data_IF_502679158612
#
_entry.id   IF_502679158612
#
_cell.length_a   1.000
_cell.length_b   1.000
_cell.length_c   1.000
_cell.angle_alpha   90.00
_cell.angle_beta   90.00
_cell.angle_gamma   90.00
#
_symmetry.space_group_name_H-M   'P 1'
#
loop_
_entity.id
_entity.type
_entity.pdbx_description
1 polymer ?
#
# COMPACT_ATOMS: atom_id res chain seq x y z
N UNK A 1 -15.49 -71.16 13.17
CA UNK A 1 -14.03 -70.05 12.62
C UNK A 1 -14.75 -68.94 12.21
N UNK A 2 -14.78 -67.82 12.77
CA UNK A 2 -15.01 -66.58 12.78
C UNK A 2 -13.68 -65.93 11.59
N UNK A 3 -14.55 -65.07 10.95
CA UNK A 3 -13.66 -63.81 10.01
C UNK A 3 -14.71 -62.65 9.83
N UNK A 4 -15.26 -61.77 10.75
CA UNK A 4 -15.75 -60.62 9.70
C UNK A 4 -14.54 -59.34 9.26
N UNK A 5 -14.58 -59.43 8.33
CA UNK A 5 -14.11 -58.15 7.95
C UNK A 5 -14.84 -56.76 7.84
N UNK A 6 -14.78 -55.91 8.57
CA UNK A 6 -15.61 -54.47 8.83
C UNK A 6 -14.82 -53.64 7.69
N UNK A 7 -15.41 -52.84 6.58
CA UNK A 7 -15.02 -51.99 5.95
C UNK A 7 -14.89 -50.33 6.96
N UNK A 8 -13.90 -50.68 7.46
CA UNK A 8 -13.73 -48.91 7.77
C UNK A 8 -13.32 -47.95 6.90
N UNK A 9 -14.78 -47.07 6.59
CA UNK A 9 -14.86 -45.87 5.75
C UNK A 9 -13.72 -44.95 6.44
N UNK A 10 -12.77 -44.47 5.95
CA UNK A 10 -12.08 -43.74 6.20
C UNK A 10 -12.49 -42.24 5.30
N UNK A 11 -13.40 -41.58 6.13
CA UNK A 11 -13.63 -39.88 5.47
C UNK A 11 -12.54 -39.30 6.03
N UNK A 12 -11.81 -38.96 5.12
CA UNK A 12 -10.51 -38.06 4.90
C UNK A 12 -11.55 -36.76 5.09
N UNK A 13 -11.79 -36.09 5.82
CA UNK A 13 -12.08 -34.80 5.57
C UNK A 13 -10.95 -33.83 5.61
N UNK A 14 -10.75 -33.73 4.47
CA UNK A 14 -10.34 -32.53 3.60
C UNK A 14 -10.54 -31.07 4.13
N UNK A 15 -10.39 -31.14 5.18
CA UNK A 15 -9.85 -29.04 5.88
C UNK A 15 -9.41 -28.44 4.41
N UNK A 16 -9.99 -27.41 3.76
CA UNK A 16 -9.07 -26.67 2.77
C UNK A 16 -8.15 -25.69 3.60
N UNK A 17 -6.96 -26.01 3.48
CA UNK A 17 -5.80 -25.34 3.56
C UNK A 17 -6.20 -24.17 2.63
N UNK A 18 -7.21 -22.92 2.44
CA UNK A 18 -6.96 -22.06 1.60
C UNK A 18 -6.95 -21.19 3.10
N UNK A 19 -5.30 -20.99 3.22
CA UNK A 19 -4.89 -20.36 3.95
C UNK A 19 -5.20 -18.92 3.78
N UNK A 20 -6.42 -18.29 4.58
CA UNK A 20 -7.14 -16.61 4.45
C UNK A 20 -6.16 -16.17 4.45
N UNK A 21 -5.47 -15.01 3.70
CA UNK A 21 -4.83 -14.37 3.36
C UNK A 21 -4.84 -12.69 4.40
N UNK A 22 -5.48 -13.06 5.18
CA UNK A 22 -6.02 -12.01 6.61
C UNK A 22 -4.87 -11.82 7.35
N UNK A 23 -4.16 -10.43 7.35
CA UNK A 23 -3.43 -9.47 8.38
C UNK A 23 -3.30 -10.44 9.35
N UNK A 24 -2.22 -10.76 10.23
CA UNK A 24 -2.21 -11.35 11.24
C UNK A 24 -1.76 -10.26 12.49
N UNK A 25 -2.96 -9.64 12.79
CA UNK A 25 -2.51 -8.89 14.11
C UNK A 25 -2.96 -9.77 15.51
N UNK A 26 -1.76 -9.30 15.91
CA UNK A 26 -1.51 -9.87 17.42
C UNK A 26 -2.70 -9.34 18.32
N UNK A 27 -2.82 -10.78 19.51
CA UNK A 27 -3.59 -10.24 20.15
C UNK A 27 -4.11 -9.44 20.77
N UNK A 28 -5.72 -8.97 20.87
CA UNK A 28 -6.47 -7.56 21.06
C UNK A 28 -6.28 -6.45 20.45
N UNK A 29 -5.46 -6.45 19.07
CA UNK A 29 -5.87 -5.78 17.97
C UNK A 29 -6.52 -5.77 17.05
N UNK A 30 -7.13 -4.96 16.68
CA UNK A 30 -8.58 -4.68 15.83
C UNK A 30 -8.22 -3.78 14.50
N UNK A 31 -8.34 -4.21 13.61
CA UNK A 31 -8.08 -3.49 12.24
C UNK A 31 -9.06 -1.80 12.15
N UNK A 32 -9.90 -1.87 12.84
CA UNK A 32 -11.00 -0.68 13.11
C UNK A 32 -10.06 0.23 13.71
N UNK A 33 -8.88 -0.48 14.78
CA UNK A 33 -8.09 0.69 15.79
C UNK A 33 -7.25 1.74 14.40
N UNK A 34 -6.71 0.79 13.41
CA UNK A 34 -5.72 1.45 12.17
C UNK A 34 -6.67 1.99 11.77
N UNK A 35 -8.14 1.84 11.03
CA UNK A 35 -9.22 2.22 10.43
C UNK A 35 -9.19 3.91 11.24
N UNK A 36 -9.20 3.74 12.13
CA UNK A 36 -9.63 5.25 13.08
C UNK A 36 -8.60 6.10 13.40
N UNK A 37 -7.05 5.50 13.07
CA UNK A 37 -6.15 6.64 12.68
C UNK A 37 -6.24 7.69 11.41
N UNK A 38 -6.75 6.96 10.66
CA UNK A 38 -7.06 7.80 9.27
C UNK A 38 -6.05 7.45 7.89
N UNK A 39 -5.75 8.03 6.76
CA UNK A 39 -5.26 7.94 5.93
C UNK A 39 -5.24 9.19 4.68
N UNK A 40 -5.07 10.04 5.28
CA UNK A 40 -5.21 11.79 5.00
C UNK A 40 -3.50 12.05 4.64
N UNK A 41 -3.02 11.69 5.39
CA UNK A 41 -1.35 11.84 5.39
C UNK A 41 -0.91 10.98 3.55
N UNK A 42 -1.91 10.17 3.32
CA UNK A 42 -1.31 9.24 2.30
C UNK A 42 -1.73 10.83 0.58
N UNK A 43 -0.43 11.35 -0.39
CA UNK A 43 -0.92 11.89 -1.08
C UNK A 43 -1.73 11.33 -2.20
N UNK A 44 -2.43 12.17 -2.49
CA UNK A 44 -3.63 11.98 -3.60
C UNK A 44 -4.52 10.80 -3.39
N UNK A 45 -4.68 9.95 -2.09
CA UNK A 45 -5.50 8.53 -1.93
C UNK A 45 -6.71 9.16 -2.26
N UNK A 46 -7.66 10.30 -0.93
CA UNK A 46 -8.56 10.54 -0.93
C UNK A 46 -9.49 11.71 -2.07
N UNK A 47 -8.34 11.93 -2.73
CA UNK A 47 -8.73 13.09 -3.82
C UNK A 47 -7.39 13.58 -4.91
N UNK A 48 -7.76 14.12 -5.99
CA UNK A 48 -7.41 15.00 -6.61
C UNK A 48 -5.94 15.92 -6.54
N UNK A 49 -6.27 16.50 -5.17
CA UNK A 49 -5.83 17.62 -4.75
C UNK A 49 -5.17 17.62 -3.37
N UNK A 50 -4.13 18.40 -3.45
CA UNK A 50 -3.36 18.93 -2.08
C UNK A 50 -3.42 20.17 -1.78
N UNK A 51 -3.34 20.45 -0.57
CA UNK A 51 -3.24 21.83 0.29
C UNK A 51 -1.90 22.58 -1.06
N UNK A 52 -1.92 23.45 -1.32
CA UNK A 52 -0.56 24.53 -1.84
C UNK A 52 0.32 25.30 -0.48
N UNK A 53 -0.87 26.03 0.46
CA UNK A 53 0.17 26.77 1.41
C UNK A 53 -1.44 26.87 2.39
N UNK A 54 -0.91 27.81 3.45
CA UNK A 54 -1.51 28.99 4.33
C UNK A 54 -2.30 27.53 5.31
N UNK A 55 -3.58 28.31 5.77
CA UNK A 55 -3.98 27.55 6.65
C UNK A 55 -4.68 26.01 6.38
N UNK A 56 -4.99 26.01 5.08
CA UNK A 56 -5.40 24.34 4.36
C UNK A 56 -4.40 23.77 5.05
N UNK A 57 -3.06 23.93 4.26
CA UNK A 57 -1.68 23.20 4.47
C UNK A 57 -1.43 22.86 5.76
N UNK A 58 -1.55 24.10 7.16
CA UNK A 58 -1.52 24.00 8.43
C UNK A 58 -2.53 22.94 9.14
N UNK A 59 -3.31 23.01 8.74
CA UNK A 59 -4.40 21.81 9.24
C UNK A 59 -4.27 20.88 8.81
N UNK A 60 -3.80 20.48 7.35
CA UNK A 60 -3.74 19.17 7.15
C UNK A 60 -2.07 18.73 8.04
N UNK A 61 -1.15 19.80 8.31
CA UNK A 61 0.08 18.90 8.78
C UNK A 61 -0.07 18.94 10.44
N UNK A 62 -1.13 19.59 10.51
CA UNK A 62 -1.65 19.20 11.61
C UNK A 62 -2.26 17.77 12.27
N UNK A 63 -3.17 17.95 11.45
CA UNK A 63 -4.08 15.99 11.27
C UNK A 63 -2.87 15.09 11.22
N UNK A 64 -2.21 15.21 10.33
CA UNK A 64 -1.07 14.05 9.73
C UNK A 64 0.17 13.85 11.03
N UNK A 65 -0.03 14.78 11.77
CA UNK A 65 0.79 14.73 13.38
C UNK A 65 0.21 14.48 14.23
N UNK A 66 -1.12 13.55 14.23
CA UNK A 66 -2.17 12.97 14.85
C UNK A 66 -1.97 11.70 14.36
N UNK A 67 -2.12 11.42 12.32
CA UNK A 67 -2.81 10.20 11.93
C UNK A 67 -1.37 9.48 11.99
N UNK A 68 -0.50 9.97 11.76
CA UNK A 68 1.09 9.24 11.50
C UNK A 68 1.31 8.47 12.60
N UNK A 69 1.86 8.94 13.94
CA UNK A 69 2.02 8.45 15.15
C UNK A 69 1.12 7.54 15.30
N UNK A 70 -0.48 7.62 15.29
CA UNK A 70 -1.06 6.70 15.58
C UNK A 70 -0.71 5.36 15.04
N UNK A 71 -1.13 5.69 13.37
CA UNK A 71 -0.47 4.37 12.61
C UNK A 71 0.63 3.70 13.08
N UNK A 72 1.96 4.90 13.29
CA UNK A 72 3.17 3.94 13.72
C UNK A 72 3.19 3.16 14.94
N UNK A 73 2.13 3.72 15.89
CA UNK A 73 1.86 2.60 17.42
C UNK A 73 1.43 1.52 17.09
N UNK A 74 0.42 1.47 16.04
CA UNK A 74 -0.58 0.56 15.54
C UNK A 74 0.42 -0.69 14.91
N UNK A 75 1.41 -0.21 14.10
CA UNK A 75 1.78 -1.21 13.31
C UNK A 75 2.97 -1.83 14.52
N UNK A 76 3.48 -0.96 15.29
CA UNK A 76 4.51 -1.38 16.37
C UNK A 76 3.73 -2.06 17.57
N UNK A 77 2.50 -1.83 18.18
CA UNK A 77 1.96 -2.92 18.85
C UNK A 77 1.11 -4.04 18.12
N UNK A 78 0.63 -3.91 16.31
CA UNK A 78 0.15 -5.15 16.24
C UNK A 78 0.48 -5.91 15.38
N UNK A 79 1.27 -5.56 15.02
CA UNK A 79 1.97 -6.72 13.76
C UNK A 79 3.72 -6.78 14.40
N UNK A 80 4.02 -8.01 13.22
CA UNK A 80 5.02 -8.88 13.78
C UNK A 80 6.07 -8.89 12.34
N UNK A 81 7.11 -9.43 13.01
CA UNK A 81 8.13 -10.12 11.57
C UNK A 81 8.58 -9.29 10.84
N UNK A 82 8.27 -9.25 9.69
CA UNK A 82 9.58 -8.48 8.31
C UNK A 82 8.32 -7.80 7.80
N UNK A 83 6.52 -7.83 8.29
CA UNK A 83 6.00 -7.05 7.87
C UNK A 83 5.91 -5.95 8.66
N UNK A 84 5.95 -5.96 9.60
CA UNK A 84 6.21 -4.67 10.87
C UNK A 84 7.33 -3.95 10.20
N UNK A 85 8.25 -4.36 9.71
CA UNK A 85 9.43 -3.63 9.58
C UNK A 85 9.26 -2.70 8.27
N UNK A 86 8.77 -3.78 7.33
CA UNK A 86 8.20 -3.07 6.08
C UNK A 86 7.44 -1.68 6.28
N UNK A 87 6.44 -1.97 7.27
CA UNK A 87 5.50 -0.93 7.29
C UNK A 87 5.84 0.01 7.61
N UNK A 88 7.09 -0.03 9.08
CA UNK A 88 7.39 1.05 9.87
C UNK A 88 8.20 1.61 9.28
N UNK A 89 8.91 1.07 8.01
CA UNK A 89 10.17 1.86 6.91
C UNK A 89 9.02 2.41 6.09
N UNK A 90 7.90 2.39 6.12
CA UNK A 90 7.40 3.15 4.68
C UNK A 90 6.50 4.19 5.59
N UNK A 91 6.01 3.55 6.63
CA UNK A 91 5.04 5.16 7.12
C UNK A 91 6.03 6.05 8.14
N UNK A 92 7.39 5.73 8.44
CA UNK A 92 8.34 6.30 8.49
C UNK A 92 9.17 7.58 7.93
N UNK A 93 9.15 7.01 6.66
CA UNK A 93 9.48 7.93 5.59
C UNK A 93 8.59 8.91 4.70
N UNK A 94 7.44 8.60 4.80
CA UNK A 94 5.87 9.28 4.78
C UNK A 94 6.31 10.50 6.09
N UNK A 95 6.29 9.69 6.96
CA UNK A 95 6.47 11.31 8.11
C UNK A 95 7.80 12.25 7.69
N UNK A 96 8.97 11.87 7.59
CA UNK A 96 10.25 12.50 7.15
C UNK A 96 9.64 13.29 6.50
N UNK A 97 9.19 12.91 4.99
CA UNK A 97 8.57 13.61 3.88
C UNK A 97 7.55 14.76 4.64
N UNK A 98 6.47 14.18 4.92
CA UNK A 98 5.50 15.47 5.66
C UNK A 98 5.73 16.22 6.55
N UNK A 99 6.95 16.09 7.25
CA UNK A 99 7.75 17.07 8.12
C UNK A 99 8.43 18.38 7.55
N UNK A 100 9.00 17.60 6.54
CA UNK A 100 9.64 18.22 5.41
C UNK A 100 9.09 19.31 4.61
N UNK A 101 7.79 18.77 4.41
CA UNK A 101 6.78 20.06 3.95
C UNK A 101 6.35 20.77 4.75
N UNK A 102 5.45 20.30 5.78
CA UNK A 102 4.99 20.75 6.98
C UNK A 102 6.06 22.30 7.90
N UNK A 103 7.18 21.76 7.15
CA UNK A 103 8.59 22.74 8.28
C UNK A 103 8.72 24.13 6.91
N UNK A 104 7.42 25.07 7.29
CA UNK A 104 7.27 26.37 6.38
C UNK A 104 8.76 26.97 6.16
N UNK A 105 9.08 27.65 4.95
CA UNK A 105 10.76 27.58 5.07
C UNK A 105 12.13 26.89 4.63
N UNK A 106 11.91 25.81 4.97
CA UNK A 106 12.64 24.93 4.52
C UNK A 106 12.81 24.67 3.30
N UNK A 107 14.02 24.02 2.60
CA UNK A 107 14.03 23.84 1.31
C UNK A 107 13.28 22.72 0.96
N UNK A 108 13.25 21.54 1.65
CA UNK A 108 11.63 20.72 1.27
C UNK A 108 10.44 21.52 0.59
N UNK A 109 10.42 22.17 1.80
CA UNK A 109 8.74 23.13 1.41
C UNK A 109 8.68 23.64 -0.03
N UNK A 110 9.93 24.55 0.12
CA UNK A 110 10.31 25.28 -0.96
C UNK A 110 10.41 24.01 -2.55
N UNK A 111 10.84 23.33 -2.37
CA UNK A 111 10.80 22.23 -3.66
C UNK A 111 9.33 21.64 -3.45
N UNK A 112 8.50 21.28 -2.72
CA UNK A 112 7.29 20.80 -2.95
C UNK A 112 6.08 22.63 -3.53
N UNK A 113 6.55 23.44 -2.84
CA UNK A 113 5.75 24.93 -3.64
C UNK A 113 6.06 24.82 -4.78
N UNK A 114 7.21 24.67 -4.89
CA UNK A 114 7.64 24.90 -6.79
C UNK A 114 7.19 24.08 -7.61
N UNK A 115 6.55 22.57 -7.07
CA UNK A 115 5.87 21.66 -7.97
C UNK A 115 4.50 21.44 -7.54
N UNK A 116 3.63 21.93 -6.56
CA UNK A 116 2.22 21.76 -5.99
C UNK A 116 1.37 22.32 -6.80
N UNK A 117 1.65 23.57 -7.77
CA UNK A 117 0.63 23.78 -8.68
C UNK A 117 0.95 23.09 -9.39
N UNK A 118 1.69 22.60 -10.46
CA UNK A 118 1.48 21.66 -11.74
C UNK A 118 0.79 20.51 -11.32
N UNK A 119 1.72 20.22 -10.13
CA UNK A 119 0.80 18.42 -9.50
C UNK A 119 -0.55 18.41 -9.27
N UNK A 120 -1.18 19.22 -8.75
CA UNK A 120 -2.71 19.44 -8.36
C UNK A 120 -3.25 19.69 -10.04
N UNK A 121 -2.89 20.27 -11.10
CA UNK A 121 -3.45 20.30 -12.34
C UNK A 121 -3.62 19.04 -12.93
N UNK A 122 -2.97 18.06 -12.78
CA UNK A 122 -2.47 16.62 -12.95
C UNK A 122 -3.39 15.41 -11.98
N UNK A 123 -3.85 16.71 -10.76
CA UNK A 123 -4.25 15.75 -9.75
C UNK A 123 -5.34 14.59 -9.88
N UNK A 124 -5.90 14.53 -10.95
CA UNK A 124 -7.07 13.73 -11.44
C UNK A 124 -6.48 12.42 -11.85
N UNK A 125 -4.92 12.46 -12.70
CA UNK A 125 -4.54 11.48 -12.69
C UNK A 125 -3.60 11.11 -12.10
N UNK A 126 -2.88 11.39 -11.35
CA UNK A 126 -2.24 11.00 -10.06
C UNK A 126 -3.07 10.20 -9.23
N UNK A 127 -4.18 10.84 -8.68
CA UNK A 127 -5.20 10.43 -8.02
C UNK A 127 -5.39 8.94 -8.67
N UNK A 128 -5.91 9.17 -10.41
CA UNK A 128 -6.29 7.67 -11.18
C UNK A 128 -5.10 6.74 -10.53
N UNK A 129 -3.65 7.24 -10.59
CA UNK A 129 -2.90 5.99 -10.40
C UNK A 129 -2.72 5.65 -9.11
N UNK A 130 -2.91 6.16 -8.07
CA UNK A 130 -2.99 5.43 -6.58
C UNK A 130 -4.22 5.35 -6.29
N UNK A 131 -5.19 5.24 -6.94
CA UNK A 131 -6.86 4.40 -6.96
C UNK A 131 -6.73 3.16 -7.76
N UNK A 132 -5.55 3.12 -8.74
CA UNK A 132 -5.20 2.32 -9.42
C UNK A 132 -4.86 0.60 -8.80
N UNK A 133 -3.84 1.23 -8.12
CA UNK A 133 -2.68 0.78 -7.18
C UNK A 133 -3.58 0.03 -6.02
N UNK A 134 -3.98 0.76 -5.42
CA UNK A 134 -5.10 0.34 -4.62
C UNK A 134 -5.93 -0.80 -4.68
N UNK A 135 -6.74 -0.79 -5.55
CA UNK A 135 -7.72 -1.60 -6.48
C UNK A 135 -7.23 -2.72 -7.18
N UNK A 136 -5.95 -2.88 -7.43
CA UNK A 136 -4.90 -4.09 -7.75
C UNK A 136 -4.29 -4.81 -6.90
N UNK A 137 -4.27 -4.10 -5.59
CA UNK A 137 -2.90 -4.58 -4.16
C UNK A 137 -4.58 -5.23 -4.02
N UNK A 138 -5.71 -4.41 -3.31
CA UNK A 138 -6.73 -4.89 -2.79
C UNK A 138 -6.94 -6.07 -3.61
N UNK A 139 -7.66 -6.19 -4.45
CA UNK A 139 -8.25 -7.67 -5.49
C UNK A 139 -6.92 -8.75 -5.33
N UNK A 140 -5.87 -8.56 -5.18
CA UNK A 140 -4.72 -9.35 -4.81
C UNK A 140 -5.01 -10.14 -3.31
N UNK A 141 -5.05 -9.15 -2.58
CA UNK A 141 -5.22 -9.63 -1.15
C UNK A 141 -6.61 -10.74 -1.03
N UNK A 142 -7.81 -10.47 -1.86
CA UNK A 142 -8.67 -10.78 -1.53
C UNK A 142 -9.45 -11.96 -2.02
N UNK A 143 -8.75 -12.09 -3.53
CA UNK A 143 -8.90 -13.06 -4.78
C UNK A 143 -7.74 -13.78 -5.30
N UNK A 144 -6.71 -13.37 -4.58
CA UNK A 144 -5.16 -13.48 -4.87
C UNK A 144 -4.67 -15.02 -3.93
N UNK A 145 -3.74 -15.44 -4.24
CA UNK A 145 -2.85 -16.18 -2.78
C UNK A 145 -1.97 -15.53 -2.57
N UNK A 146 -1.26 -15.74 -1.13
CA UNK A 146 -0.33 -14.86 -0.66
C UNK A 146 0.89 -14.58 -1.69
N UNK A 147 1.31 -15.33 -2.51
CA UNK A 147 2.33 -15.27 -3.45
C UNK A 147 2.01 -14.49 -4.56
N UNK A 148 0.90 -14.61 -5.05
CA UNK A 148 0.66 -13.66 -5.92
C UNK A 148 0.29 -12.24 -5.25
N UNK A 149 -0.26 -11.82 -3.90
CA UNK A 149 -0.53 -10.87 -3.48
C UNK A 149 0.82 -9.82 -3.74
N UNK A 150 2.39 -10.42 -3.34
CA UNK A 150 3.48 -10.25 -3.71
C UNK A 150 3.69 -9.36 -5.51
N UNK A 151 3.47 -10.51 -6.11
CA UNK A 151 3.70 -10.34 -7.67
C UNK A 151 2.60 -9.36 -7.84
N UNK A 152 1.38 -9.30 -7.71
CA UNK A 152 0.84 -8.18 -8.21
C UNK A 152 1.31 -7.11 -7.59
N UNK A 153 1.55 -6.57 -6.21
CA UNK A 153 2.22 -5.49 -6.08
C UNK A 153 3.16 -4.50 -6.59
N UNK A 154 4.27 -5.91 -6.77
CA UNK A 154 5.22 -5.52 -7.22
C UNK A 154 5.15 -4.39 -8.26
N UNK A 155 3.94 -5.91 -9.84
CA UNK A 155 3.80 -4.88 -10.50
C UNK A 155 3.11 -3.41 -10.74
N UNK A 156 1.91 -4.21 -9.75
CA UNK A 156 1.69 -2.49 -10.04
C UNK A 156 2.12 -1.45 -9.38
N UNK A 157 2.89 -1.63 -8.25
CA UNK A 157 4.12 -0.47 -7.78
C UNK A 157 4.49 0.50 -9.31
N UNK A 158 5.77 -0.89 -9.69
CA UNK A 158 6.03 -0.11 -11.30
C UNK A 158 4.94 0.67 -12.17
N UNK A 159 3.79 0.08 -12.38
CA UNK A 159 2.82 0.45 -13.27
C UNK A 159 2.44 1.97 -12.34
N UNK A 160 2.58 2.33 -11.39
CA UNK A 160 1.77 3.28 -10.75
C UNK A 160 2.92 4.36 -10.82
N UNK A 161 4.11 3.93 -11.04
CA UNK A 161 5.48 4.76 -11.01
C UNK A 161 5.26 5.45 -12.06
N UNK A 162 5.28 4.48 -13.00
CA UNK A 162 4.81 4.84 -14.53
C UNK A 162 3.92 5.72 -14.92
N UNK A 163 2.54 5.45 -14.47
CA UNK A 163 1.38 6.50 -14.54
C UNK A 163 1.83 7.86 -13.79
N UNK A 164 2.20 7.90 -12.40
CA UNK A 164 2.32 9.38 -12.35
C UNK A 164 3.76 9.96 -13.13
N UNK A 165 4.74 8.74 -13.19
CA UNK A 165 5.73 9.72 -14.19
C UNK A 165 4.83 10.29 -15.37
N UNK A 166 4.24 9.55 -15.90
CA UNK A 166 3.53 10.07 -16.87
C UNK A 166 2.37 11.36 -17.15
N UNK A 167 2.35 11.19 -16.09
CA UNK A 167 0.63 12.25 -15.38
C UNK A 167 1.73 13.34 -15.34
N UNK A 168 2.65 13.65 -14.69
CA UNK A 168 3.67 14.80 -14.34
C UNK A 168 4.66 14.86 -15.49
N UNK A 169 4.83 14.52 -16.48
CA UNK A 169 5.68 14.81 -17.69
C UNK A 169 5.45 16.08 -17.98
N UNK A 170 4.29 16.85 -18.31
CA UNK A 170 4.29 18.87 -18.38
C UNK A 170 4.96 19.05 -17.71
N UNK A 171 4.87 18.73 -16.45
CA UNK A 171 5.84 19.28 -15.16
C UNK A 171 7.15 19.09 -14.65
N UNK A 172 8.02 18.63 -15.74
CA UNK A 172 9.16 17.95 -15.51
C UNK A 172 9.92 19.61 -15.12
N UNK A 173 10.15 20.34 -15.89
CA UNK A 173 10.95 21.68 -16.13
C UNK A 173 10.44 22.41 -14.17
N UNK A 174 9.90 21.98 -13.84
CA UNK A 174 9.45 22.57 -12.38
C UNK A 174 10.01 21.07 -11.07
N UNK A 175 10.84 20.48 -11.40
CA UNK A 175 10.50 19.26 -10.69
C UNK A 175 9.79 18.37 -10.20
N UNK A 176 8.69 18.80 -10.37
CA UNK A 176 7.00 18.41 -9.72
C UNK A 176 7.61 16.21 -9.58
N UNK A 177 7.95 16.03 -10.81
CA UNK A 177 7.79 14.61 -11.41
C UNK A 177 8.64 13.60 -10.30
N UNK A 178 10.32 14.11 -10.38
CA UNK A 178 11.17 13.73 -9.57
C UNK A 178 11.29 14.02 -8.18
N UNK A 179 10.65 15.28 -7.50
CA UNK A 179 9.74 14.94 -6.40
C UNK A 179 8.72 13.94 -5.80
N UNK A 180 7.87 13.73 -6.43
CA UNK A 180 6.59 12.80 -6.70
C UNK A 180 6.97 11.26 -6.15
N UNK A 181 8.49 11.02 -7.63
CA UNK A 181 8.48 9.85 -7.43
C UNK A 181 9.39 9.33 -6.26
N UNK A 182 9.92 10.17 -6.47
CA UNK A 182 10.97 10.38 -4.80
C UNK A 182 10.53 10.48 -3.26
N UNK A 183 9.71 10.56 -3.30
CA UNK A 183 8.69 10.21 -1.83
C UNK A 183 8.44 8.79 -2.48
N UNK A 184 7.66 8.33 -3.24
CA UNK A 184 7.07 6.78 -3.72
C UNK A 184 8.29 6.00 -3.53
N UNK A 185 9.29 6.36 -3.89
CA UNK A 185 10.63 5.52 -3.93
C UNK A 185 11.42 5.11 -2.45
N UNK A 186 11.37 6.68 -1.91
CA UNK A 186 11.80 6.73 -0.63
C UNK A 186 10.93 5.76 0.93
N UNK A 187 9.61 5.52 -0.05
CA UNK A 187 8.61 4.72 0.68
C UNK A 187 8.22 3.36 0.81
N UNK A 188 8.78 2.90 -0.20
CA UNK A 188 8.95 1.46 -0.82
C UNK A 188 9.68 1.11 -1.61
N UNK A 189 11.08 1.51 -2.12
CA UNK A 189 11.69 1.31 -3.19
C UNK A 189 12.77 0.25 -2.53
N UNK A 190 13.33 0.59 -1.52
CA UNK A 190 14.16 -1.13 -1.12
C UNK A 190 13.14 -2.01 -0.79
N UNK A 191 11.94 -1.89 0.16
CA UNK A 191 11.27 -2.74 0.39
C UNK A 191 10.47 -3.80 -0.52
N UNK A 192 10.43 -2.93 -1.91
CA UNK A 192 10.00 -3.31 -2.85
C UNK A 192 11.03 -4.17 -3.66
N UNK A 193 12.11 -3.69 -4.36
CA UNK A 193 13.07 -4.20 -4.72
C UNK A 193 14.03 -5.21 -4.04
N UNK A 194 13.85 -5.73 -2.81
CA UNK A 194 14.19 -7.23 -1.92
C UNK A 194 12.86 -8.19 -2.48
N UNK A 195 11.78 -7.97 -2.41
CA UNK A 195 10.95 -8.57 -2.80
C UNK A 195 10.23 -9.30 -4.19
N UNK A 196 10.03 -7.94 -4.82
CA UNK A 196 10.51 -8.39 -6.10
C UNK A 196 10.38 -9.38 -7.41
N UNK A 197 11.86 -9.23 -7.11
CA UNK A 197 12.78 -10.19 -7.14
C UNK A 197 12.20 -10.02 -9.26
N UNK A 198 11.75 -11.25 -9.73
CA UNK A 198 11.55 -10.93 -11.17
C UNK A 198 10.12 -9.93 -12.10
N UNK A 199 9.07 -9.78 -10.66
CA UNK A 199 8.17 -8.83 -11.07
C UNK A 199 8.97 -7.64 -11.25
N UNK A 200 9.34 -7.23 -12.01
CA UNK A 200 10.00 -5.42 -12.15
C UNK A 200 9.30 -4.63 -13.46
N UNK A 201 9.55 -3.52 -13.72
CA UNK A 201 8.61 -3.01 -14.58
C UNK A 201 9.15 -3.55 -16.07
N UNK A 202 7.88 -3.81 -16.66
CA UNK A 202 7.64 -4.10 -18.17
C UNK A 202 8.58 -5.78 -18.48
N UNK A 203 8.91 -6.23 -17.22
CA UNK A 203 9.12 -8.31 -17.06
C UNK A 203 7.61 -8.48 -17.99
N UNK A 204 8.36 -9.84 -18.29
CA UNK A 204 7.19 -10.64 -18.75
C UNK A 204 6.42 -11.38 -17.64
N UNK A 205 6.96 -11.82 -16.41
CA UNK A 205 6.34 -12.29 -15.16
C UNK A 205 5.37 -10.98 -14.94
N UNK A 206 5.61 -9.96 -15.13
CA UNK A 206 4.36 -9.39 -15.12
C UNK A 206 3.01 -9.11 -15.88
N UNK A 207 3.33 -9.36 -17.01
CA UNK A 207 2.95 -9.04 -18.45
C UNK A 207 1.98 -10.62 -18.45
N UNK A 208 2.42 -11.59 -17.88
CA UNK A 208 1.69 -13.09 -17.65
C UNK A 208 1.00 -13.18 -16.67
N UNK A 209 0.77 -12.53 -15.53
CA UNK A 209 0.02 -12.72 -14.76
C UNK A 209 -1.64 -12.39 -15.00
N UNK A 210 -2.22 -13.47 -14.32
CA UNK A 210 -3.64 -14.01 -14.84
C UNK A 210 -4.54 -12.80 -14.29
N UNK A 211 -5.77 -12.38 -14.94
CA UNK A 211 -6.76 -11.43 -14.71
C UNK A 211 -6.98 -11.87 -12.87
N UNK A 212 -6.77 -11.33 -12.46
CA UNK A 212 -7.77 -10.96 -11.07
C UNK A 212 -9.09 -11.28 -11.11
N UNK A 213 -10.45 -12.08 -10.86
CA UNK A 213 -11.68 -11.95 -10.39
C UNK A 213 -11.59 -10.50 -10.08
N UNK A 214 -13.23 -10.14 -9.91
CA UNK A 214 -13.56 -8.74 -9.62
C UNK A 214 -13.81 -8.97 -7.94
N UNK A 215 -13.70 -8.33 -7.58
CA UNK A 215 -14.76 -7.93 -6.54
C UNK A 215 -16.07 -8.02 -6.33
N UNK A 216 -16.95 -8.75 -5.49
CA UNK A 216 -18.22 -9.05 -4.91
C UNK A 216 -19.00 -7.94 -3.38
N UNK A 217 -19.84 -8.24 -3.34
CA UNK A 217 -20.80 -7.92 -2.76
C UNK A 217 -20.37 -8.76 -0.97
N UNK A 218 -20.14 -9.70 -1.56
CA UNK A 218 -19.40 -10.90 -0.13
C UNK A 218 -18.07 -10.76 0.15
N UNK A 219 -17.26 -10.18 -0.78
CA UNK A 219 -16.18 -10.20 -0.08
C UNK A 219 -15.72 -8.98 0.84
N UNK A 220 -15.03 -9.41 1.61
CA UNK A 220 -14.40 -8.48 2.67
C UNK A 220 -14.19 -7.21 2.47
N UNK A 221 -14.28 -6.02 3.62
CA UNK A 221 -14.31 -4.72 3.05
C UNK A 221 -12.48 -4.50 3.55
N UNK A 222 -11.68 -3.95 2.32
CA UNK A 222 -10.53 -3.50 2.92
C UNK A 222 -10.80 -1.86 2.65
N UNK A 223 -10.82 -1.16 3.69
CA UNK A 223 -11.19 0.14 4.08
C UNK A 223 -10.29 1.73 3.57
N UNK A 224 -9.31 1.57 3.55
CA UNK A 224 -8.47 2.26 3.69
C UNK A 224 -7.04 1.96 2.95
N UNK A 225 -6.36 2.82 2.12
CA UNK A 225 -4.54 2.53 1.50
C UNK A 225 -3.98 2.22 2.56
N UNK A 226 -3.63 2.97 3.97
CA UNK A 226 -3.12 2.12 5.09
C UNK A 226 -3.28 0.63 5.16
N UNK A 227 -4.76 0.32 5.61
CA UNK A 227 -4.91 -1.04 5.12
C UNK A 227 -4.08 -2.13 3.96
N UNK A 228 -4.35 -1.76 3.00
CA UNK A 228 -3.63 -2.17 1.72
C UNK A 228 -3.20 -2.36 2.00
N UNK A 229 -1.61 -1.36 1.97
CA UNK A 229 -0.16 -1.59 2.44
C UNK A 229 -0.09 -2.74 3.58
N UNK A 230 -0.48 -2.57 4.56
CA UNK A 230 -0.35 -3.26 5.59
C UNK A 230 -0.50 -4.75 5.19
N UNK A 231 -1.67 -5.00 4.47
CA UNK A 231 -2.07 -6.51 4.27
C UNK A 231 -1.20 -7.32 3.64
N UNK A 232 -0.45 -5.83 2.42
CA UNK A 232 0.23 -6.70 1.21
C UNK A 232 1.81 -6.93 2.20
N UNK A 233 2.26 -6.39 3.02
CA UNK A 233 3.52 -6.14 3.87
C UNK A 233 3.36 -7.85 4.49
N UNK A 234 1.83 -7.64 5.00
CA UNK A 234 1.59 -8.90 5.72
C UNK A 234 1.98 -10.17 5.19
N UNK A 235 1.83 -10.07 3.57
CA UNK A 235 2.45 -11.16 2.61
C UNK A 235 3.84 -11.12 2.64
N UNK A 236 4.43 -10.60 2.99
CA UNK A 236 6.48 -10.76 2.66
C UNK A 236 6.45 -11.48 3.51
N UNK A 237 7.40 -12.95 3.20
CA UNK A 237 8.39 -13.71 3.86
C UNK A 237 7.21 -14.91 4.49
N UNK A 238 5.64 -14.67 4.01
CA UNK A 238 4.94 -16.42 4.68
C UNK A 238 5.23 -17.41 3.39
N UNK A 239 5.71 -18.28 4.09
CA UNK A 239 6.10 -19.49 2.90
C UNK A 239 3.90 -19.86 2.79
N UNK A 240 4.02 -20.21 1.42
CA UNK A 240 2.79 -21.52 1.42
C UNK A 240 3.05 -22.54 1.58
#
# INVERSE_FOLDING_TARGET
>A
MASGHYYRLLVLLAAPLLGTCQLQLSDGCKVETLRACGEDFIPYSKGPYLHESGTELDEVCKRDKVQIPCTLNFINECTEGLSKAAALVAVKALEENIEAVCNVGSDPYKEFQRGIKCMNSHGVQIHKCIKGFHDTVKRAIIKGSVKETVHYTCCSYHDTLDCISSALDPCESVGSKDFMIGVIEQMFGETLNLVCGRYTKGSDNCKSLPQLPPLDAKDRRIGNMVEVLLEAAGTIGRKN
#
